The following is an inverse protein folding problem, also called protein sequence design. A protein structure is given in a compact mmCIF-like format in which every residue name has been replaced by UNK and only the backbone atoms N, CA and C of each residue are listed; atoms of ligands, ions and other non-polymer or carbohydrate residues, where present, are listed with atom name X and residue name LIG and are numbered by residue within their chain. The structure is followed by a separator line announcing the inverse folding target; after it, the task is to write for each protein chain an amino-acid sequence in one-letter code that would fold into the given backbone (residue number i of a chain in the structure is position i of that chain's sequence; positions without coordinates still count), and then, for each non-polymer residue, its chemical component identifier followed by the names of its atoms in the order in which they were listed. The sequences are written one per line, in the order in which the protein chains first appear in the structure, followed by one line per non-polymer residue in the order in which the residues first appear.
data_IF_217666690324
#
_entry.id   IF_217666690324
#
_cell.length_a   1.000
_cell.length_b   1.000
_cell.length_c   1.000
_cell.angle_alpha   90.00
_cell.angle_beta   90.00
_cell.angle_gamma   90.00
#
_symmetry.space_group_name_H-M   'P 1'
#
loop_
_entity.id
_entity.type
_entity.pdbx_description
1 polymer ?
#
# COMPACT_ATOMS: atom_id res chain seq x y z
N UNK A 1 -1.35 -31.50 25.04
CA UNK A 1 -1.52 -29.80 24.73
C UNK A 1 0.26 -29.76 24.69
N UNK A 2 0.18 -28.58 24.58
CA UNK A 2 1.68 -28.07 23.87
C UNK A 2 1.76 -26.91 25.25
N UNK A 3 2.84 -27.07 25.61
CA UNK A 3 2.83 -25.84 26.93
C UNK A 3 4.14 -24.86 26.24
N UNK A 4 4.22 -23.76 26.13
CA UNK A 4 5.15 -22.66 25.76
C UNK A 4 5.63 -21.91 26.66
N UNK A 5 6.77 -21.99 27.42
CA UNK A 5 7.54 -20.95 28.26
C UNK A 5 8.40 -19.93 27.70
N UNK A 6 7.54 -18.93 28.40
CA UNK A 6 8.71 -17.39 27.60
C UNK A 6 8.76 -16.77 29.12
N UNK A 7 9.91 -16.68 28.91
CA UNK A 7 10.02 -15.62 30.38
C UNK A 7 11.69 -14.72 29.67
N UNK A 8 11.87 -13.69 29.87
CA UNK A 8 12.93 -13.00 29.54
C UNK A 8 13.34 -13.12 28.31
N UNK A 9 14.34 -14.02 28.25
CA UNK A 9 15.29 -14.50 26.84
C UNK A 9 15.09 -15.80 26.74
N UNK A 10 14.15 -16.74 27.81
CA UNK A 10 14.00 -18.19 27.72
C UNK A 10 12.82 -18.47 27.35
N UNK A 11 13.02 -19.16 25.38
CA UNK A 11 11.74 -19.36 25.18
C UNK A 11 11.67 -20.62 25.01
N UNK A 12 11.17 -21.92 25.09
CA UNK A 12 10.98 -23.33 25.20
C UNK A 12 9.33 -23.70 24.80
N UNK A 13 9.15 -24.77 23.72
CA UNK A 13 7.82 -25.30 23.43
C UNK A 13 8.13 -26.46 23.95
N UNK A 14 7.12 -26.99 24.83
CA UNK A 14 7.11 -28.46 24.65
C UNK A 14 5.89 -29.14 24.74
N UNK A 15 5.74 -30.40 23.68
CA UNK A 15 4.22 -31.03 24.24
C UNK A 15 4.33 -32.13 25.22
N UNK A 16 3.01 -31.58 25.76
CA UNK A 16 2.73 -32.93 26.98
C UNK A 16 1.24 -33.41 26.96
N UNK A 17 1.62 -34.79 27.57
CA UNK A 17 0.20 -35.08 27.91
C UNK A 17 -0.04 -35.50 29.36
N UNK A 18 -0.90 -34.42 29.89
CA UNK A 18 -1.03 -34.07 31.26
C UNK A 18 -2.36 -34.48 31.66
N UNK A 19 -2.51 -35.21 33.12
CA UNK A 19 -3.78 -35.97 33.17
C UNK A 19 -4.88 -34.96 33.79
N UNK A 20 -5.91 -35.03 32.92
CA UNK A 20 -7.25 -33.85 32.89
C UNK A 20 -7.94 -33.28 34.27
N UNK A 21 -7.59 -34.36 35.34
CA UNK A 21 -7.84 -33.90 36.90
C UNK A 21 -7.32 -33.19 37.38
N UNK A 22 -5.69 -32.91 36.75
CA UNK A 22 -4.51 -32.50 37.61
C UNK A 22 -4.85 -30.78 37.44
N UNK A 23 -4.14 -29.75 38.14
CA UNK A 23 -4.12 -28.12 38.02
C UNK A 23 -2.62 -27.78 37.70
N UNK A 24 -2.52 -26.63 36.80
CA UNK A 24 -1.68 -26.52 36.19
C UNK A 24 -0.66 -26.25 37.78
N UNK A 25 -1.13 -25.68 38.75
CA UNK A 25 -0.23 -25.53 40.20
C UNK A 25 0.26 -27.43 40.45
N UNK A 26 -0.47 -27.99 40.40
CA UNK A 26 0.22 -29.86 40.41
C UNK A 26 1.67 -29.82 39.53
N UNK A 27 1.22 -29.62 38.42
CA UNK A 27 2.29 -29.98 37.26
C UNK A 27 3.19 -29.02 37.18
N UNK A 28 3.24 -27.50 37.65
CA UNK A 28 4.16 -26.75 37.59
C UNK A 28 5.63 -27.36 37.96
N UNK A 29 6.13 -28.26 38.80
CA UNK A 29 7.04 -28.57 39.03
C UNK A 29 7.75 -29.34 38.80
N UNK A 30 6.84 -30.43 38.22
CA UNK A 30 7.61 -30.97 36.58
C UNK A 30 7.84 -30.62 35.81
N UNK A 31 7.03 -29.38 35.55
CA UNK A 31 7.32 -29.22 33.72
C UNK A 31 8.09 -28.05 34.11
N UNK A 32 8.77 -27.71 35.54
CA UNK A 32 9.74 -27.17 35.80
C UNK A 32 11.28 -27.72 35.35
N UNK A 33 10.90 -28.82 35.76
CA UNK A 33 12.46 -29.90 35.81
C UNK A 33 12.72 -30.15 34.47
N UNK A 34 11.00 -30.78 33.64
CA UNK A 34 11.29 -31.25 32.27
C UNK A 34 11.88 -30.33 31.31
N UNK A 35 11.30 -29.01 31.56
CA UNK A 35 11.71 -27.77 31.04
C UNK A 35 13.34 -26.58 31.09
N UNK A 36 13.36 -27.58 32.26
CA UNK A 36 14.70 -26.50 33.26
C UNK A 36 14.26 -25.33 33.24
N UNK A 37 13.17 -24.68 34.06
CA UNK A 37 12.46 -23.36 34.12
C UNK A 37 12.99 -22.57 34.57
N UNK A 38 13.81 -21.59 34.52
CA UNK A 38 14.67 -20.48 35.42
C UNK A 38 14.24 -20.32 36.52
N UNK A 39 15.02 -20.08 37.28
CA UNK A 39 14.62 -19.87 39.03
C UNK A 39 14.35 -18.22 39.07
N UNK A 40 13.10 -17.58 38.20
CA UNK A 40 12.17 -16.18 38.97
C UNK A 40 11.91 -16.14 39.97
N UNK A 41 12.04 -15.13 40.72
CA UNK A 41 11.16 -14.27 42.09
C UNK A 41 9.73 -13.96 41.59
N UNK A 42 9.56 -13.95 40.65
CA UNK A 42 7.75 -14.04 40.53
C UNK A 42 7.29 -15.69 40.30
N UNK A 43 6.20 -15.59 40.93
CA UNK A 43 5.58 -17.17 40.88
C UNK A 43 4.84 -16.83 38.77
N UNK A 44 4.82 -18.40 38.91
CA UNK A 44 4.39 -18.13 37.15
C UNK A 44 3.18 -18.39 36.93
N UNK A 45 2.22 -17.67 35.65
CA UNK A 45 0.84 -17.82 35.21
C UNK A 45 0.67 -18.28 34.27
N UNK A 46 -0.44 -19.46 33.97
CA UNK A 46 -0.93 -19.72 33.17
C UNK A 46 -1.46 -19.06 31.98
N UNK A 47 -1.27 -18.91 30.90
CA UNK A 47 -2.39 -18.24 30.00
C UNK A 47 -2.53 -19.24 28.75
N UNK A 48 -3.64 -18.28 27.97
CA UNK A 48 -3.77 -18.87 26.35
C UNK A 48 -2.41 -18.40 25.24
N UNK A 49 -2.94 -18.62 24.22
CA UNK A 49 -2.06 -17.38 23.11
C UNK A 49 -2.63 -16.33 23.15
N UNK A 50 -4.14 -16.03 23.32
CA UNK A 50 -4.35 -15.18 23.21
C UNK A 50 -3.94 -14.14 24.35
N UNK A 51 -3.56 -14.60 25.18
CA UNK A 51 -3.30 -13.94 26.47
C UNK A 51 -4.15 -13.80 27.87
N UNK A 52 -5.26 -14.31 27.44
CA UNK A 52 -6.36 -14.58 28.55
C UNK A 52 -5.41 -15.30 29.57
N UNK A 53 -5.57 -14.94 30.70
CA UNK A 53 -4.97 -15.69 31.99
C UNK A 53 -6.05 -16.81 32.32
N UNK A 54 -5.31 -18.01 32.90
CA UNK A 54 -5.83 -19.55 33.07
C UNK A 54 -5.63 -19.31 34.50
N UNK A 55 -6.36 -19.80 34.90
CA UNK A 55 -6.33 -20.04 36.90
C UNK A 55 -5.79 -21.45 36.88
N UNK A 56 -4.58 -21.19 37.72
CA UNK A 56 -3.95 -22.54 37.86
C UNK A 56 -4.45 -23.63 38.66
N UNK A 57 -5.39 -23.39 39.50
CA UNK A 57 -5.98 -24.33 40.60
C UNK A 57 -7.32 -24.72 40.13
N UNK A 58 -7.37 -24.35 39.18
CA UNK A 58 -9.11 -25.16 38.32
C UNK A 58 -8.25 -26.61 37.62
N UNK A 59 -9.05 -27.35 37.52
CA UNK A 59 -8.79 -28.74 36.50
C UNK A 59 -8.60 -28.53 35.59
N UNK A 60 -7.93 -28.78 34.59
CA UNK A 60 -8.03 -28.75 33.50
C UNK A 60 -8.52 -29.02 32.30
N UNK A 61 -9.73 -30.03 32.70
CA UNK A 61 -10.94 -30.36 31.83
C UNK A 61 -11.89 -29.60 32.45
N UNK A 62 -11.94 -28.83 33.36
CA UNK A 62 -12.78 -27.33 33.47
C UNK A 62 -12.30 -26.69 32.91
N UNK A 63 -10.96 -26.19 32.76
CA UNK A 63 -10.67 -24.70 31.46
C UNK A 63 -10.66 -24.70 30.04
N UNK A 64 -11.63 -25.86 29.58
CA UNK A 64 -12.28 -25.76 28.35
C UNK A 64 -10.99 -26.02 27.26
N UNK A 65 -9.81 -26.39 27.72
CA UNK A 65 -8.50 -26.44 26.62
C UNK A 65 -9.21 -27.56 26.07
N UNK A 66 -8.32 -28.12 24.34
CA UNK A 66 -8.76 -28.86 23.43
C UNK A 66 -7.48 -29.37 23.58
N UNK A 67 -7.73 -30.82 22.62
CA UNK A 67 -5.77 -31.76 22.38
C UNK A 67 -5.40 -30.78 21.63
N UNK A 68 -3.99 -30.63 21.67
CA UNK A 68 -3.42 -30.04 21.01
C UNK A 68 -3.25 -28.19 21.24
N UNK A 69 -4.14 -27.81 22.05
CA UNK A 69 -4.35 -26.79 23.03
C UNK A 69 -3.21 -26.19 23.30
N UNK A 70 -2.59 -25.09 22.53
CA UNK A 70 -1.46 -24.33 23.31
C UNK A 70 -1.39 -23.22 24.70
N UNK A 71 -0.73 -23.63 25.44
CA UNK A 71 -0.66 -22.44 27.11
C UNK A 71 0.60 -22.01 26.75
N UNK A 72 0.49 -20.47 27.46
CA UNK A 72 2.07 -20.07 27.73
C UNK A 72 1.77 -19.91 29.07
N UNK A 73 3.15 -20.23 29.40
CA UNK A 73 3.60 -19.47 30.86
C UNK A 73 4.40 -18.81 30.84
N UNK A 74 4.25 -18.02 31.89
CA UNK A 74 4.79 -16.27 31.93
C UNK A 74 5.31 -16.30 33.40
N UNK A 75 5.95 -15.66 33.88
CA UNK A 75 6.20 -15.01 35.26
C UNK A 75 4.94 -14.14 35.26
N UNK A 76 3.87 -13.79 36.45
CA UNK A 76 3.17 -12.99 36.89
C UNK A 76 3.46 -11.55 36.95
N UNK A 77 3.37 -10.82 35.86
CA UNK A 77 3.63 -9.41 35.95
C UNK A 77 2.45 -8.55 36.86
N UNK A 78 3.33 -8.19 37.53
CA UNK A 78 2.10 -6.87 38.68
C UNK A 78 1.53 -6.16 37.85
N UNK A 79 0.31 -6.36 37.60
CA UNK A 79 -0.57 -5.25 36.79
C UNK A 79 -0.72 -4.14 37.99
N UNK A 80 0.14 -3.20 37.77
CA UNK A 80 -0.38 -1.58 37.93
C UNK A 80 -1.65 -1.96 38.56
N UNK A 81 -2.24 -1.62 39.87
CA UNK A 81 -3.51 -1.21 40.34
C UNK A 81 -4.12 -1.05 39.31
N UNK A 82 -5.48 -0.80 38.88
CA UNK A 82 -6.28 -0.16 38.05
C UNK A 82 -6.13 1.20 38.75
N UNK A 83 -5.83 2.58 37.99
CA UNK A 83 -5.77 3.25 38.95
C UNK A 83 -7.23 4.48 38.68
N UNK A 84 -8.18 4.11 39.39
CA UNK A 84 -9.66 5.02 38.67
C UNK A 84 -9.67 6.18 38.71
N UNK A 85 -9.44 6.61 37.37
CA UNK A 85 -9.28 7.75 36.97
C UNK A 85 -10.44 8.80 36.89
N UNK A 86 -10.63 9.86 36.81
CA UNK A 86 -11.49 10.92 36.23
C UNK A 86 -11.52 10.49 34.79
N UNK A 87 -12.45 11.24 33.90
CA UNK A 87 -12.03 11.19 32.65
C UNK A 87 -11.70 12.08 32.23
N UNK A 88 -11.06 13.50 32.80
CA UNK A 88 -10.69 14.35 32.89
C UNK A 88 -8.92 13.84 32.89
N UNK A 89 -8.72 13.43 34.04
CA UNK A 89 -7.29 12.67 33.80
C UNK A 89 -6.90 11.30 32.87
N UNK A 90 -7.95 10.61 32.94
CA UNK A 90 -7.83 9.64 31.78
C UNK A 90 -7.39 10.09 30.56
N UNK A 91 -8.20 11.60 30.21
CA UNK A 91 -7.54 12.45 28.96
C UNK A 91 -6.19 12.55 29.10
N UNK A 92 -5.93 12.93 29.86
CA UNK A 92 -4.71 13.84 30.22
C UNK A 92 -3.23 12.78 30.40
N UNK A 93 -3.62 11.63 31.01
CA UNK A 93 -2.69 10.38 31.17
C UNK A 93 -2.57 9.68 29.73
N UNK A 94 -3.57 9.70 28.92
CA UNK A 94 -3.72 9.60 27.58
C UNK A 94 -2.90 10.23 26.62
N UNK A 95 -3.20 11.30 26.58
CA UNK A 95 -2.25 12.30 26.10
C UNK A 95 -0.61 12.64 26.54
N UNK A 96 -0.44 11.92 27.55
CA UNK A 96 0.96 12.32 28.16
C UNK A 96 1.57 11.37 27.37
N UNK A 97 1.26 10.18 26.57
CA UNK A 97 1.92 9.27 25.40
C UNK A 97 1.80 9.87 24.29
N UNK A 98 1.17 11.14 23.81
CA UNK A 98 1.06 11.47 22.45
C UNK A 98 1.57 12.84 22.15
N UNK A 99 2.52 13.28 23.15
CA UNK A 99 3.29 14.31 23.74
C UNK A 99 4.55 14.41 22.32
N UNK A 100 4.13 13.86 21.00
CA UNK A 100 5.43 13.92 20.30
C UNK A 100 4.97 15.30 19.56
N UNK A 101 5.27 16.31 19.91
CA UNK A 101 5.09 17.71 18.71
C UNK A 101 5.90 17.93 17.88
N UNK A 102 7.09 16.88 17.35
CA UNK A 102 7.80 16.96 16.49
C UNK A 102 7.36 17.30 14.94
N UNK A 103 5.76 16.04 14.84
CA UNK A 103 5.11 16.96 13.78
C UNK A 103 4.55 18.14 13.08
N UNK A 104 4.40 18.78 14.44
CA UNK A 104 4.45 20.18 14.07
C UNK A 104 5.55 21.10 13.60
N UNK A 105 6.69 20.82 14.27
CA UNK A 105 8.17 21.89 13.26
C UNK A 105 8.45 20.96 12.11
N UNK A 106 8.12 19.88 12.04
CA UNK A 106 7.78 19.51 10.67
C UNK A 106 6.72 20.29 9.71
N UNK A 107 5.33 20.62 10.19
CA UNK A 107 4.58 21.35 9.47
C UNK A 107 5.20 22.84 9.24
N UNK A 108 5.34 23.32 10.33
CA UNK A 108 5.91 24.89 10.62
C UNK A 108 7.48 25.13 9.49
N UNK A 109 7.97 23.82 9.22
CA UNK A 109 9.41 24.11 8.26
C UNK A 109 8.97 23.63 6.71
N UNK A 110 7.59 23.41 6.57
CA UNK A 110 6.92 23.28 5.32
C UNK A 110 6.21 24.33 4.98
N UNK A 111 5.46 25.08 6.02
CA UNK A 111 4.94 26.15 5.68
C UNK A 111 6.01 27.68 5.49
N UNK A 112 6.96 27.44 6.32
CA UNK A 112 8.46 28.43 5.90
C UNK A 112 8.83 28.26 4.94
N UNK A 113 9.51 26.95 4.45
CA UNK A 113 9.98 26.84 2.94
C UNK A 113 8.73 27.61 1.49
N UNK A 114 7.18 26.89 1.65
CA UNK A 114 6.49 27.36 1.24
C UNK A 114 6.02 28.75 1.10
N UNK A 115 6.29 29.59 2.16
CA UNK A 115 6.06 31.16 2.26
C UNK A 115 7.41 31.84 1.45
N UNK A 116 8.91 31.14 1.45
CA UNK A 116 9.81 31.33 0.80
C UNK A 116 9.77 31.27 -0.48
N UNK A 117 9.36 29.67 -1.05
CA UNK A 117 9.06 29.64 -2.40
C UNK A 117 7.70 30.73 -2.96
N UNK A 118 7.39 31.47 -2.22
CA UNK A 118 6.58 32.27 -2.57
C UNK A 118 6.64 33.27 -3.11
N UNK A 119 7.49 34.15 -1.93
CA UNK A 119 8.43 35.01 -1.89
C UNK A 119 9.08 35.39 -3.33
N UNK A 120 9.70 34.05 -3.56
CA UNK A 120 10.37 33.67 -4.53
C UNK A 120 9.88 33.92 -6.15
N UNK A 121 8.72 33.43 -6.00
CA UNK A 121 7.88 33.33 -7.33
C UNK A 121 7.35 34.79 -7.29
N UNK A 122 7.73 36.09 -6.69
CA UNK A 122 7.75 37.55 -6.47
C UNK A 122 8.54 38.03 -7.40
N UNK A 123 9.28 37.09 -7.87
CA UNK A 123 10.82 38.07 -8.37
C UNK A 123 11.13 36.99 -9.38
N UNK A 124 10.67 36.00 -9.75
CA UNK A 124 10.91 34.29 -10.65
C UNK A 124 9.95 33.61 -11.17
N UNK A 125 10.29 33.13 -12.06
CA UNK A 125 9.01 32.36 -12.95
C UNK A 125 8.94 31.10 -11.83
N UNK A 126 7.63 30.62 -11.54
CA UNK A 126 7.29 29.86 -11.13
C UNK A 126 7.86 28.58 -11.12
N UNK A 127 8.82 28.13 -12.21
CA UNK A 127 9.35 26.77 -11.89
C UNK A 127 10.85 27.18 -10.87
N UNK A 128 11.29 28.49 -11.61
CA UNK A 128 12.59 28.83 -10.59
C UNK A 128 12.08 28.69 -9.19
N UNK A 129 10.91 29.23 -8.87
CA UNK A 129 10.42 29.40 -7.42
C UNK A 129 10.47 28.10 -6.62
N UNK A 130 9.59 26.98 -7.44
CA UNK A 130 9.64 25.94 -7.10
C UNK A 130 11.03 24.93 -6.92
N UNK A 131 12.10 25.26 -7.72
CA UNK A 131 13.44 24.80 -7.45
C UNK A 131 14.28 25.51 -6.25
N UNK A 132 13.94 26.60 -6.03
CA UNK A 132 14.19 27.36 -4.55
C UNK A 132 13.77 26.22 -3.43
N UNK A 133 12.42 26.57 -3.55
CA UNK A 133 11.47 25.77 -2.51
C UNK A 133 12.42 24.14 -2.08
N UNK A 134 12.76 23.74 -3.37
CA UNK A 134 13.05 22.08 -2.89
C UNK A 134 14.45 22.14 -2.53
N UNK A 135 15.10 23.32 -3.28
CA UNK A 135 16.75 23.24 -2.37
C UNK A 135 16.79 23.67 -0.80
N UNK A 136 15.63 24.50 -0.26
CA UNK A 136 15.50 24.85 1.09
C UNK A 136 15.35 23.83 1.90
N UNK A 137 14.12 22.77 1.25
CA UNK A 137 13.50 21.13 1.32
C UNK A 137 14.54 20.62 2.15
N UNK A 138 15.45 20.66 0.76
CA UNK A 138 16.39 19.43 0.74
C UNK A 138 17.83 19.95 1.66
N UNK A 139 18.05 21.51 2.00
CA UNK A 139 18.87 21.58 2.59
C UNK A 139 18.78 21.34 4.05
N UNK A 140 17.28 21.68 4.39
CA UNK A 140 17.07 21.65 5.97
C UNK A 140 16.49 20.23 6.08
N UNK A 141 15.97 19.12 5.11
CA UNK A 141 16.48 17.70 5.17
C UNK A 141 18.13 16.83 5.64
N UNK A 142 18.66 17.63 5.11
CA UNK A 142 20.17 16.98 4.91
C UNK A 142 20.71 17.81 6.65
N UNK A 143 20.71 19.13 6.99
CA UNK A 143 21.06 19.75 8.20
C UNK A 143 20.61 18.90 9.33
N UNK A 144 19.11 18.88 9.22
CA UNK A 144 18.37 18.22 10.44
C UNK A 144 18.32 16.35 10.40
N UNK A 145 19.34 16.01 9.61
CA UNK A 145 18.93 14.32 9.17
C UNK A 145 17.36 13.76 9.28
N UNK A 146 16.60 14.39 9.13
CA UNK A 146 14.72 14.18 8.93
C UNK A 146 14.56 13.90 7.79
N UNK A 147 14.26 12.60 8.24
CA UNK A 147 13.67 11.84 6.33
C UNK A 147 12.44 12.36 5.90
N UNK A 148 11.28 13.01 7.07
CA UNK A 148 10.10 13.30 6.50
C UNK A 148 10.09 14.45 6.00
N UNK A 149 11.08 15.30 6.26
CA UNK A 149 11.37 16.55 5.33
C UNK A 149 11.42 16.35 4.12
N UNK A 150 12.32 14.75 3.68
CA UNK A 150 13.20 14.51 2.26
C UNK A 150 12.45 13.98 1.56
N UNK A 151 11.29 13.33 2.18
CA UNK A 151 9.96 12.50 1.88
C UNK A 151 9.16 13.58 0.51
N UNK A 152 9.15 15.03 0.46
CA UNK A 152 8.24 15.30 -1.02
C UNK A 152 9.01 16.15 -1.52
N UNK A 153 10.38 16.38 -1.45
CA UNK A 153 11.32 16.69 -2.14
C UNK A 153 11.65 15.93 -3.61
N UNK A 154 11.62 15.07 -4.04
CA UNK A 154 11.67 14.16 -5.14
C UNK A 154 10.58 14.80 -6.02
N UNK A 155 9.51 14.84 -5.79
CA UNK A 155 8.01 15.54 -6.25
C UNK A 155 8.17 16.81 -6.58
N UNK A 156 8.30 17.63 -5.31
CA UNK A 156 8.05 19.20 -5.93
C UNK A 156 9.52 19.39 -6.60
N UNK A 157 10.69 18.72 -6.64
CA UNK A 157 11.91 19.47 -7.56
C UNK A 157 11.52 18.58 -9.10
N UNK A 158 11.52 17.43 -8.88
CA UNK A 158 9.97 17.03 -10.72
C UNK A 158 9.50 17.95 -11.32
N UNK A 159 8.64 18.51 -10.07
CA UNK A 159 7.30 19.45 -10.93
C UNK A 159 7.93 20.62 -11.52
N UNK A 160 9.06 21.46 -10.60
CA UNK A 160 9.92 22.40 -10.83
C UNK A 160 10.66 22.19 -12.14
N UNK A 161 11.62 21.34 -12.55
CA UNK A 161 12.30 20.69 -13.88
C UNK A 161 11.15 20.43 -14.86
N UNK A 162 10.06 20.00 -14.65
CA UNK A 162 9.61 19.37 -15.40
C UNK A 162 8.09 20.39 -16.59
N UNK A 163 8.60 21.48 -15.48
CA UNK A 163 7.83 23.08 -15.59
C UNK A 163 8.74 24.04 -16.02
N UNK A 164 9.99 23.68 -15.96
CA UNK A 164 10.86 24.57 -16.43
C UNK A 164 11.22 24.02 -17.98
N UNK A 165 11.05 22.63 -18.38
CA UNK A 165 11.81 21.89 -19.59
C UNK A 165 10.17 22.14 -20.42
N UNK A 166 8.87 21.65 -20.08
CA UNK A 166 7.80 21.88 -20.81
C UNK A 166 7.45 23.43 -21.58
N UNK A 167 8.09 24.25 -20.46
CA UNK A 167 8.11 26.05 -20.70
C UNK A 167 6.71 26.65 -20.33
N UNK A 168 6.47 27.84 -21.40
CA UNK A 168 5.39 28.23 -20.75
C UNK A 168 3.81 27.94 -20.90
N UNK A 169 2.75 27.89 -20.05
CA UNK A 169 1.83 27.45 -20.18
C UNK A 169 0.97 27.63 -21.66
N UNK A 170 1.41 28.71 -22.49
CA UNK A 170 0.73 29.41 -23.06
C UNK A 170 0.91 28.90 -24.55
N UNK A 171 2.45 27.82 -24.52
CA UNK A 171 3.09 27.48 -25.90
C UNK A 171 3.28 26.32 -25.85
N UNK A 172 2.41 25.42 -24.85
CA UNK A 172 2.73 23.94 -24.62
C UNK A 172 2.94 23.18 -26.19
N UNK A 173 3.57 23.12 -26.47
CA UNK A 173 3.51 21.46 -27.49
C UNK A 173 3.49 20.44 -27.17
N UNK A 174 2.78 19.23 -27.63
CA UNK A 174 2.48 17.44 -26.84
C UNK A 174 3.84 17.28 -26.57
N UNK A 175 4.93 17.80 -26.84
CA UNK A 175 6.24 16.88 -26.79
C UNK A 175 7.19 17.29 -26.06
N UNK A 176 7.10 19.07 -25.91
CA UNK A 176 7.58 20.13 -24.71
C UNK A 176 6.87 19.19 -23.20
N UNK A 177 6.03 18.92 -23.20
CA UNK A 177 5.64 18.84 -21.95
C UNK A 177 5.68 17.07 -21.72
N UNK A 178 6.24 16.35 -23.09
CA UNK A 178 6.40 14.84 -22.82
C UNK A 178 7.76 15.12 -22.06
N UNK A 179 9.08 15.48 -23.14
CA UNK A 179 10.03 15.94 -22.61
C UNK A 179 10.33 16.80 -20.65
N UNK A 180 9.40 17.38 -20.76
CA UNK A 180 9.28 17.84 -19.14
C UNK A 180 9.14 16.71 -18.44
N UNK A 181 8.11 15.68 -18.49
CA UNK A 181 7.86 14.71 -17.60
C UNK A 181 9.00 13.93 -17.11
N UNK A 182 9.83 13.63 -18.79
CA UNK A 182 11.19 12.54 -18.53
C UNK A 182 11.94 13.31 -18.13
N UNK A 183 12.61 14.88 -17.71
CA UNK A 183 12.99 15.66 -17.28
C UNK A 183 13.11 15.52 -15.57
N UNK A 184 11.45 15.58 -15.24
CA UNK A 184 11.09 15.35 -14.19
C UNK A 184 11.41 13.99 -13.15
N UNK A 185 10.80 13.20 -13.88
CA UNK A 185 11.16 11.75 -13.79
C UNK A 185 12.69 11.61 -13.54
N UNK A 186 13.37 11.67 -14.46
CA UNK A 186 14.95 11.78 -14.07
C UNK A 186 15.59 12.08 -12.81
N UNK A 187 15.16 13.35 -12.24
CA UNK A 187 15.22 14.38 -10.92
C UNK A 187 14.98 13.62 -9.80
N UNK A 188 13.38 13.07 -9.88
CA UNK A 188 13.03 12.60 -8.99
C UNK A 188 14.00 11.35 -8.83
N UNK A 189 14.22 10.37 -9.13
CA UNK A 189 14.76 9.30 -9.63
C UNK A 189 16.26 9.45 -8.99
N UNK A 190 17.14 10.44 -9.18
CA UNK A 190 18.16 10.83 -9.42
C UNK A 190 18.02 11.36 -7.55
N UNK A 191 17.26 12.03 -7.70
CA UNK A 191 16.96 12.75 -6.02
C UNK A 191 16.60 11.64 -4.66
N UNK A 192 15.94 9.86 -5.55
CA UNK A 192 15.74 8.94 -4.65
C UNK A 192 17.12 8.31 -4.11
N UNK A 193 17.85 8.20 -5.11
CA UNK A 193 19.31 7.33 -5.52
C UNK A 193 20.46 8.44 -4.45
N UNK A 194 20.04 9.76 -4.41
CA UNK A 194 20.72 10.25 -3.47
C UNK A 194 20.47 10.59 -2.09
N UNK A 195 19.19 10.32 -1.79
CA UNK A 195 18.59 10.47 -0.38
C UNK A 195 18.90 8.55 0.07
N UNK A 196 18.83 7.74 -0.59
CA UNK A 196 19.12 6.55 -0.45
C UNK A 196 20.85 6.20 0.25
N UNK A 197 21.33 7.09 -0.50
CA UNK A 197 23.21 7.65 -0.36
C UNK A 197 23.27 8.17 1.19
N UNK A 198 22.62 9.12 1.43
CA UNK A 198 22.48 9.95 2.11
C UNK A 198 22.17 9.08 3.47
N UNK A 199 21.17 8.16 3.66
CA UNK A 199 20.30 7.18 4.47
C UNK A 199 18.94 8.53 4.86
N UNK A 200 18.21 9.21 4.18
CA UNK A 200 17.31 10.08 4.38
C UNK A 200 16.05 9.27 3.67
N UNK A 201 16.16 8.92 2.35
CA UNK A 201 14.64 8.11 1.86
C UNK A 201 14.45 6.92 2.66
N UNK A 202 13.26 7.23 2.83
CA UNK A 202 12.02 6.17 3.36
C UNK A 202 11.80 5.30 2.22
N UNK A 203 11.44 3.57 2.53
CA UNK A 203 11.13 2.94 1.77
C UNK A 203 9.26 3.16 1.09
N UNK A 204 8.69 3.76 1.82
CA UNK A 204 7.04 3.95 1.27
C UNK A 204 7.45 5.35 -0.17
N UNK A 205 8.07 6.31 0.27
CA UNK A 205 8.74 7.68 -0.52
C UNK A 205 9.35 7.42 -1.81
N UNK A 206 10.56 6.55 -1.55
CA UNK A 206 11.26 5.74 -2.75
C UNK A 206 10.76 5.22 -3.70
N UNK A 207 9.86 3.77 -3.03
CA UNK A 207 8.59 3.30 -4.04
C UNK A 207 7.90 4.00 -4.70
N UNK A 208 6.91 5.01 -4.18
CA UNK A 208 6.15 5.32 -4.44
C UNK A 208 6.75 6.46 -5.55
N UNK A 209 7.71 7.26 -5.57
CA UNK A 209 8.19 8.44 -6.38
C UNK A 209 8.60 7.43 -7.45
N UNK A 210 9.44 6.44 -7.70
CA UNK A 210 10.29 5.49 -8.50
C UNK A 210 8.77 5.32 -8.98
N UNK A 211 8.12 4.47 -8.75
CA UNK A 211 6.99 3.97 -9.60
C UNK A 211 5.95 4.77 -10.35
N UNK A 212 5.51 5.89 -9.33
CA UNK A 212 5.59 7.15 -10.20
C UNK A 212 5.61 7.66 -11.38
N UNK A 213 7.10 7.89 -11.13
CA UNK A 213 7.99 8.46 -12.63
C UNK A 213 8.11 7.77 -13.59
N UNK A 214 8.38 6.25 -13.14
CA UNK A 214 8.14 5.02 -14.27
C UNK A 214 6.63 5.16 -15.05
N UNK A 215 5.29 5.51 -14.30
CA UNK A 215 4.29 5.64 -15.11
C UNK A 215 4.09 6.62 -15.51
N UNK A 216 4.22 7.56 -15.36
CA UNK A 216 4.19 8.98 -16.15
C UNK A 216 5.21 8.74 -17.19
N UNK A 217 6.01 8.30 -17.07
CA UNK A 217 7.11 8.25 -18.22
C UNK A 217 6.65 7.35 -19.20
N UNK A 218 6.05 6.42 -18.86
CA UNK A 218 5.14 5.42 -20.19
C UNK A 218 4.01 6.31 -20.63
N UNK A 219 3.24 7.43 -19.74
CA UNK A 219 2.76 8.00 -20.37
C UNK A 219 2.88 9.00 -21.11
N UNK A 220 4.06 9.86 -21.01
CA UNK A 220 4.61 10.57 -21.87
C UNK A 220 5.48 10.02 -23.45
N UNK A 221 5.75 8.57 -23.22
CA UNK A 221 5.91 8.12 -24.54
C UNK A 221 4.81 8.23 -25.50
N UNK A 222 2.97 8.25 -24.94
CA UNK A 222 2.19 8.52 -25.65
C UNK A 222 1.94 9.38 -26.71
N UNK A 223 3.08 10.68 -26.81
CA UNK A 223 3.07 11.55 -27.49
C UNK A 223 3.46 11.14 -28.65
N UNK A 224 4.36 10.63 -29.22
CA UNK A 224 4.37 9.99 -30.26
C UNK A 224 3.58 8.78 -31.10
N UNK A 225 2.36 8.85 -30.57
CA UNK A 225 1.31 8.20 -30.98
C UNK A 225 0.42 9.00 -31.92
N UNK A 226 -0.43 8.22 -32.41
CA UNK A 226 -1.38 8.96 -33.53
C UNK A 226 -2.35 10.00 -32.60
N UNK A 227 -2.94 9.34 -31.38
CA UNK A 227 -4.16 9.57 -30.59
C UNK A 227 -3.55 10.52 -29.96
N UNK A 228 -4.40 11.91 -29.98
CA UNK A 228 -4.12 13.15 -28.84
C UNK A 228 -4.22 12.32 -27.33
N UNK A 229 -5.33 11.23 -27.40
CA UNK A 229 -5.72 10.33 -26.12
C UNK A 229 -4.62 9.56 -25.50
N UNK A 230 -3.13 8.73 -26.42
CA UNK A 230 -2.66 7.96 -26.11
C UNK A 230 -2.02 8.00 -24.78
N UNK A 231 -1.39 9.33 -24.49
CA UNK A 231 -0.30 9.55 -22.92
C UNK A 231 -1.42 9.03 -21.99
N UNK A 232 -2.88 9.26 -22.03
CA UNK A 232 -3.73 9.30 -20.89
C UNK A 232 -3.73 7.57 -20.67
N UNK A 233 -4.06 7.17 -22.29
CA UNK A 233 -4.50 5.59 -22.33
C UNK A 233 -3.27 4.60 -21.49
N UNK A 234 -2.33 5.35 -22.55
CA UNK A 234 -0.92 4.10 -21.97
C UNK A 234 -0.51 4.08 -20.32
N UNK A 235 -0.79 5.44 -19.56
CA UNK A 235 -0.59 4.96 -18.30
C UNK A 235 -1.67 4.55 -17.47
N UNK A 236 -2.76 4.98 -18.05
CA UNK A 236 -4.66 3.39 -17.19
C UNK A 236 -3.57 2.31 -17.59
N UNK A 237 -3.40 2.03 -18.50
CA UNK A 237 -2.61 0.53 -19.06
C UNK A 237 -1.12 -0.04 -18.16
N UNK A 238 -0.10 0.88 -17.93
CA UNK A 238 0.60 0.87 -17.22
C UNK A 238 0.57 0.54 -15.88
N UNK A 239 -0.59 1.21 -15.18
CA UNK A 239 -0.97 1.41 -14.04
C UNK A 239 -1.72 -0.09 -13.58
N UNK A 240 -2.54 -0.57 -14.43
CA UNK A 240 -3.14 -1.68 -14.27
C UNK A 240 -1.90 -2.99 -14.65
N UNK A 241 -1.09 -3.05 -15.75
CA UNK A 241 -0.15 -3.79 -15.37
C UNK A 241 0.98 -3.67 -14.42
N UNK A 242 1.10 -2.41 -13.92
CA UNK A 242 2.06 -2.58 -12.66
C UNK A 242 1.25 -3.41 -11.14
N UNK A 243 -0.22 -3.05 -11.57
CA UNK A 243 -1.18 -3.72 -9.74
C UNK A 243 -0.42 -4.76 -10.56
N UNK A 244 -1.20 -5.71 -11.36
CA UNK A 244 -0.97 -7.31 -11.72
C UNK A 244 0.88 -7.97 -11.33
N UNK A 245 1.54 -6.96 -11.57
CA UNK A 245 3.06 -7.31 -11.14
C UNK A 245 3.38 -6.89 -9.85
N UNK A 246 2.74 -6.06 -9.31
CA UNK A 246 2.86 -5.47 -7.86
C UNK A 246 3.34 -6.60 -6.46
N UNK A 247 3.08 -7.69 -6.47
CA UNK A 247 3.16 -9.04 -5.63
C UNK A 247 4.82 -9.41 -5.85
N UNK A 248 5.09 -9.58 -7.39
CA UNK A 248 6.63 -10.09 -7.76
C UNK A 248 7.21 -8.84 -7.56
N UNK A 249 7.20 -7.62 -7.79
CA UNK A 249 8.09 -6.62 -7.46
C UNK A 249 8.64 -6.30 -6.03
N UNK A 250 7.35 -5.97 -5.61
CA UNK A 250 7.63 -6.16 -3.92
C UNK A 250 8.26 -6.94 -2.97
N UNK A 251 8.07 -8.56 -3.54
CA UNK A 251 8.55 -9.27 -2.69
C UNK A 251 10.02 -9.52 -2.89
N UNK A 252 10.55 -9.45 -4.99
CA UNK A 252 11.73 -9.30 -4.71
C UNK A 252 12.43 -7.91 -4.02
N UNK A 253 11.82 -7.05 -4.39
CA UNK A 253 12.81 -5.91 -3.85
C UNK A 253 13.00 -5.75 -2.63
N UNK A 254 11.83 -5.97 -1.89
CA UNK A 254 12.54 -6.61 -0.06
C UNK A 254 13.37 -7.20 -0.01
N UNK A 255 13.79 -8.21 -1.09
CA UNK A 255 14.66 -9.16 -1.22
C UNK A 255 14.16 -10.54 -0.35
N UNK A 256 12.75 -10.67 -0.21
CA UNK A 256 12.22 -12.31 -0.11
C UNK A 256 12.71 -13.01 -0.59
N UNK A 257 13.45 -14.59 0.01
CA UNK A 257 13.59 -15.75 -1.06
C UNK A 257 12.44 -16.26 -1.15
N UNK A 258 11.94 -16.58 -2.34
CA UNK A 258 11.23 -17.92 -2.17
C UNK A 258 11.83 -19.14 -2.57
N UNK A 259 11.09 -20.01 -1.17
CA UNK A 259 11.60 -21.56 -1.16
C UNK A 259 11.88 -22.01 -2.30
N UNK A 260 12.81 -22.60 -2.85
CA UNK A 260 12.51 -23.71 -3.90
C UNK A 260 12.15 -24.65 -3.38
N UNK A 261 11.13 -25.54 -4.33
CA UNK A 261 10.59 -26.96 -3.99
C UNK A 261 11.78 -27.45 -4.63
N UNK A 262 12.34 -28.72 -4.33
CA UNK A 262 13.28 -29.54 -4.96
C UNK A 262 12.34 -30.30 -5.71
N UNK A 263 13.24 -30.61 -6.90
CA UNK A 263 12.71 -31.35 -8.02
C UNK A 263 12.86 -32.73 -7.65
N UNK A 264 12.23 -33.94 -7.93
CA UNK A 264 11.65 -35.29 -7.81
C UNK A 264 13.51 -36.06 -7.26
N UNK A 265 13.73 -36.41 -6.36
CA UNK A 265 14.89 -36.86 -6.07
C UNK A 265 16.13 -36.31 -5.47
N UNK A 266 16.08 -34.97 -5.17
CA UNK A 266 17.13 -34.17 -4.72
C UNK A 266 16.73 -33.95 -3.11
N UNK A 267 17.73 -33.37 -2.69
CA UNK A 267 17.57 -33.60 -1.13
C UNK A 267 17.07 -32.38 -0.50
N UNK A 268 15.75 -32.76 0.48
CA UNK A 268 15.23 -31.74 1.26
C UNK A 268 15.71 -31.09 1.89
N UNK A 269 17.09 -31.19 2.29
CA UNK A 269 18.03 -30.23 3.11
C UNK A 269 18.21 -28.88 2.58
N UNK A 270 18.31 -28.31 1.05
CA UNK A 270 18.04 -26.97 0.23
C UNK A 270 16.63 -26.40 0.63
N UNK A 271 15.19 -26.61 1.32
CA UNK A 271 13.94 -26.14 1.50
C UNK A 271 13.70 -25.41 2.60
N UNK A 272 15.09 -25.89 4.15
CA UNK A 272 14.65 -25.48 5.22
C UNK A 272 15.50 -24.08 5.56
N UNK A 273 15.73 -23.58 4.47
CA UNK A 273 16.86 -22.27 4.96
C UNK A 273 16.11 -21.27 5.26
N UNK A 274 16.66 -20.82 6.61
CA UNK A 274 15.42 -20.23 7.78
C UNK A 274 16.32 -18.29 7.15
N UNK A 275 15.56 -17.71 6.34
CA UNK A 275 16.36 -16.53 6.12
C UNK A 275 16.36 -16.08 7.56
N UNK A 276 17.61 -15.11 8.08
CA UNK A 276 17.33 -14.08 9.00
C UNK A 276 16.73 -12.69 8.70
N UNK A 277 15.84 -12.00 9.50
CA UNK A 277 15.10 -10.44 9.25
C UNK A 277 13.75 -11.14 8.44
N UNK A 278 13.17 -12.10 8.26
CA UNK A 278 12.22 -12.61 7.55
C UNK A 278 10.82 -11.29 7.40
N UNK A 279 10.95 -10.82 9.33
CA UNK A 279 10.09 -10.00 9.51
C UNK A 279 10.17 -8.41 9.30
N UNK A 280 10.91 -8.59 9.42
CA UNK A 280 11.34 -7.01 8.48
C UNK A 280 11.19 -6.83 7.25
N UNK A 281 11.69 -7.61 6.22
CA UNK A 281 11.81 -7.62 5.12
C UNK A 281 10.48 -8.09 4.65
N UNK A 282 9.54 -8.27 5.53
CA UNK A 282 7.62 -8.74 5.37
C UNK A 282 7.24 -7.36 5.71
N UNK A 283 7.42 -6.64 6.17
CA UNK A 283 7.56 -5.15 6.48
C UNK A 283 7.71 -4.28 5.70
N UNK A 284 9.05 -4.61 4.78
CA UNK A 284 9.39 -3.03 4.11
C UNK A 284 8.59 -3.93 2.64
N UNK A 285 8.12 -5.41 2.62
CA UNK A 285 7.50 -6.12 1.42
C UNK A 285 5.92 -5.67 1.72
N UNK A 286 5.33 -5.04 2.65
CA UNK A 286 4.20 -4.51 2.74
C UNK A 286 4.07 -2.55 2.10
N UNK A 287 4.87 -2.72 3.01
CA UNK A 287 5.46 -0.51 2.39
C UNK A 287 5.36 -0.32 0.83
N UNK A 288 5.84 -1.13 0.51
CA UNK A 288 6.51 -1.54 -0.66
C UNK A 288 5.23 -1.42 -2.11
N UNK A 289 3.99 -2.52 -1.76
CA UNK A 289 3.05 -2.76 -2.11
C UNK A 289 2.28 -1.64 -1.59
N UNK A 290 2.18 -0.83 -0.89
CA UNK A 290 1.18 0.13 -0.38
C UNK A 290 1.37 1.17 -0.97
N UNK A 291 2.94 1.58 -1.17
CA UNK A 291 3.59 2.72 -1.80
C UNK A 291 3.46 2.84 -3.57
N UNK A 292 3.23 1.34 -4.12
CA UNK A 292 3.15 1.52 -5.94
C UNK A 292 2.08 1.60 -5.77
N UNK A 293 0.83 0.64 -4.96
CA UNK A 293 -1.04 1.22 -5.11
C UNK A 293 -0.74 2.36 -4.95
N UNK A 294 -0.46 3.04 -3.71
CA UNK A 294 -0.55 4.63 -4.44
C UNK A 294 0.03 5.38 -5.27
N UNK A 295 0.93 5.12 -6.09
CA UNK A 295 1.49 5.94 -6.98
C UNK A 295 0.53 5.71 -8.25
N UNK A 296 0.18 3.89 -8.31
CA UNK A 296 -0.55 3.61 -8.98
C UNK A 296 -1.81 4.81 -9.36
N UNK A 297 -2.61 4.71 -7.86
CA UNK A 297 -3.46 5.13 -8.17
C UNK A 297 -3.80 7.01 -7.98
N UNK A 298 -2.47 7.80 -8.06
CA UNK A 298 -2.39 9.23 -7.94
C UNK A 298 -1.82 9.56 -9.62
N UNK A 299 -1.65 8.40 -10.32
CA UNK A 299 -1.21 8.69 -11.58
C UNK A 299 -2.33 8.47 -12.88
N UNK A 300 -2.77 7.03 -12.31
CA UNK A 300 -4.46 6.41 -12.97
C UNK A 300 -5.64 7.78 -12.97
N UNK A 301 -5.65 8.46 -11.83
CA UNK A 301 -6.59 9.39 -11.48
C UNK A 301 -7.12 10.06 -12.65
N UNK A 302 -5.98 11.64 -12.57
CA UNK A 302 -5.82 12.35 -13.55
C UNK A 302 -5.47 11.76 -14.96
N UNK A 303 -5.18 10.62 -15.25
CA UNK A 303 -5.32 9.89 -16.74
C UNK A 303 -7.03 9.74 -17.09
N UNK A 304 -7.48 9.14 -15.95
CA UNK A 304 -8.81 8.64 -16.59
C UNK A 304 -10.17 9.29 -16.47
N UNK A 305 -9.69 10.70 -16.23
CA UNK A 305 -10.51 11.81 -16.35
C UNK A 305 -10.17 12.94 -17.43
N UNK A 306 -8.51 12.99 -17.20
CA UNK A 306 -8.13 13.56 -19.25
C UNK A 306 -8.72 12.64 -20.09
N UNK A 307 -9.05 11.03 -19.98
CA UNK A 307 -9.55 10.38 -21.49
C UNK A 307 -10.85 10.68 -21.15
N UNK A 308 -11.80 10.57 -19.97
CA UNK A 308 -13.16 10.65 -19.65
C UNK A 308 -13.36 11.87 -20.37
N UNK A 309 -12.56 13.23 -20.61
CA UNK A 309 -13.61 14.40 -20.65
C UNK A 309 -13.43 14.64 -22.61
N UNK A 310 -13.01 13.62 -23.08
CA UNK A 310 -12.90 13.80 -24.56
C UNK A 310 -13.86 13.10 -24.93
N UNK A 311 -14.68 12.23 -24.18
CA UNK A 311 -15.89 10.87 -23.95
C UNK A 311 -15.39 9.89 -25.11
N UNK A 312 -16.46 9.53 -25.31
CA UNK A 312 -16.66 8.02 -26.10
C UNK A 312 -17.07 6.98 -25.64
N UNK A 313 -17.34 5.98 -26.53
CA UNK A 313 -17.65 4.25 -25.90
C UNK A 313 -16.59 3.43 -25.72
N UNK A 314 -15.66 3.78 -26.34
CA UNK A 314 -14.24 3.29 -25.91
C UNK A 314 -13.87 3.22 -24.73
N UNK A 315 -13.53 4.63 -24.55
CA UNK A 315 -13.02 5.14 -23.02
C UNK A 315 -14.13 4.97 -22.07
N UNK A 316 -15.61 4.96 -22.12
CA UNK A 316 -16.25 4.17 -21.44
C UNK A 316 -15.97 2.84 -21.05
N UNK A 317 -15.57 1.86 -22.06
CA UNK A 317 -15.66 0.24 -21.82
C UNK A 317 -14.57 0.04 -21.33
N UNK A 318 -13.50 0.72 -21.37
CA UNK A 318 -12.05 1.10 -21.05
C UNK A 318 -12.13 1.20 -18.82
N UNK A 319 -12.69 2.12 -18.81
CA UNK A 319 -13.14 2.55 -17.43
C UNK A 319 -14.18 1.76 -17.27
N UNK A 320 -15.15 1.10 -17.43
CA UNK A 320 -15.70 -0.22 -16.82
C UNK A 320 -14.58 -0.90 -16.66
N UNK A 321 -13.91 -1.26 -17.13
CA UNK A 321 -13.06 -2.80 -17.04
C UNK A 321 -11.64 -2.49 -16.23
N UNK A 322 -11.44 -1.22 -16.10
CA UNK A 322 -10.34 -0.88 -15.31
C UNK A 322 -10.85 -0.76 -13.68
N UNK A 323 -12.56 0.44 -13.42
CA UNK A 323 -13.38 -0.47 -12.41
C UNK A 323 -13.02 -1.89 -11.97
N UNK A 324 -13.88 -2.71 -12.68
CA UNK A 324 -14.20 -3.94 -12.41
C UNK A 324 -12.55 -4.51 -12.04
N UNK A 325 -11.63 -4.19 -12.40
CA UNK A 325 -10.40 -5.21 -12.41
C UNK A 325 -9.74 -4.10 -10.78
N UNK A 326 -9.47 -3.36 -10.63
CA UNK A 326 -8.91 -2.37 -9.56
C UNK A 326 -10.35 -2.82 -8.24
N UNK A 327 -11.13 -2.90 -8.66
CA UNK A 327 -12.51 -2.84 -7.61
C UNK A 327 -12.47 -4.45 -7.30
N UNK A 328 -12.18 -5.30 -7.82
CA UNK A 328 -12.42 -6.79 -7.37
C UNK A 328 -10.88 -7.04 -6.87
N UNK A 329 -9.84 -6.52 -7.46
CA UNK A 329 -8.58 -6.76 -7.39
C UNK A 329 -8.20 -6.52 -5.50
N UNK A 330 -8.99 -5.19 -5.27
CA UNK A 330 -8.46 -4.29 -4.10
C UNK A 330 -8.61 -5.48 -2.97
N UNK A 331 -10.41 -5.86 -3.05
CA UNK A 331 -10.85 -6.93 -2.14
C UNK A 331 -9.52 -7.83 -1.75
N UNK A 332 -8.71 -7.83 -2.38
CA UNK A 332 -7.51 -9.14 -1.64
C UNK A 332 -6.35 -8.61 -0.85
N UNK A 333 -6.25 -7.15 -0.88
CA UNK A 333 -5.55 -6.95 -0.03
C UNK A 333 -6.36 -6.70 1.35
N UNK A 334 -5.46 -7.35 2.51
CA UNK A 334 -5.67 -7.09 4.00
C UNK A 334 -5.25 -5.85 4.78
N UNK A 335 -4.24 -5.27 4.19
CA UNK A 335 -3.98 -3.59 4.51
C UNK A 335 -4.89 -2.86 4.07
N UNK A 336 -5.08 -1.71 5.09
CA UNK A 336 -5.96 -0.55 4.72
C UNK A 336 -5.29 0.37 3.32
N UNK A 337 -3.90 0.76 3.32
CA UNK A 337 -3.83 1.39 2.28
C UNK A 337 -3.86 1.14 0.76
N UNK A 338 -3.04 -0.24 0.81
CA UNK A 338 -3.21 -0.62 -0.37
C UNK A 338 -5.02 -0.38 -1.43
N UNK A 339 -5.45 -1.10 -0.39
CA UNK A 339 -6.86 -1.30 -0.68
C UNK A 339 -7.71 0.18 -0.80
N UNK A 340 -7.24 0.92 0.04
CA UNK A 340 -7.75 2.61 -0.13
C UNK A 340 -7.41 2.88 -1.75
N UNK A 341 -6.43 2.75 -1.77
CA UNK A 341 -5.53 3.16 -3.17
C UNK A 341 -6.31 2.94 -4.39
N UNK A 342 -6.00 1.36 -4.08
CA UNK A 342 -6.95 0.68 -5.45
C UNK A 342 -8.28 0.82 -5.30
N UNK A 343 -9.37 0.96 -4.12
CA UNK A 343 -10.88 1.53 -4.36
C UNK A 343 -10.93 2.69 -5.09
N UNK A 344 -9.79 3.83 -4.42
CA UNK A 344 -10.50 5.44 -5.14
C UNK A 344 -9.76 5.44 -6.49
N UNK A 345 -8.57 4.26 -6.81
CA UNK A 345 -8.71 4.42 -8.34
C UNK A 345 -9.84 3.82 -9.03
N UNK A 346 -10.83 2.25 -8.46
CA UNK A 346 -11.81 1.70 -9.01
C UNK A 346 -13.01 3.16 -9.00
N UNK A 347 -13.36 3.39 -7.97
CA UNK A 347 -13.96 4.78 -7.82
C UNK A 347 -14.05 5.67 -9.12
N UNK A 348 -12.80 6.06 -9.05
CA UNK A 348 -12.47 7.35 -10.27
C UNK A 348 -12.63 6.82 -11.76
N UNK A 349 -12.28 5.30 -11.82
CA UNK A 349 -12.85 4.86 -13.21
C UNK A 349 -14.45 4.83 -13.36
N UNK A 350 -15.35 4.44 -12.61
CA UNK A 350 -16.40 4.86 -12.31
C UNK A 350 -17.07 5.89 -12.44
N UNK A 351 -16.67 6.70 -12.08
CA UNK A 351 -16.65 8.45 -12.43
C UNK A 351 -16.41 8.54 -13.40
N UNK A 352 -15.34 8.56 -14.39
CA UNK A 352 -14.71 8.50 -15.30
C UNK A 352 -15.45 7.94 -16.62
N UNK A 353 -16.22 7.14 -16.42
CA UNK A 353 -17.07 5.67 -17.09
C UNK A 353 -18.48 7.11 -17.40
N UNK A 354 -19.18 7.34 -16.09
CA UNK A 354 -20.18 8.18 -16.24
C UNK A 354 -19.75 9.67 -17.53
N UNK A 355 -18.54 10.50 -16.98
CA UNK A 355 -18.24 11.18 -17.42
C UNK A 355 -18.11 11.10 -18.82
N UNK A 356 -17.38 9.63 -19.38
CA UNK A 356 -16.82 9.57 -20.97
C UNK A 356 -18.56 9.48 -21.73
N UNK A 357 -19.68 9.01 -21.13
CA UNK A 357 -21.05 9.33 -21.59
C UNK A 357 -21.80 10.56 -21.79
N UNK A 358 -21.91 10.91 -20.80
CA UNK A 358 -22.09 12.41 -20.85
C UNK A 358 -21.58 13.74 -21.50
N UNK A 359 -20.39 13.50 -21.80
CA UNK A 359 -19.37 14.40 -22.94
C UNK A 359 -19.69 13.85 -24.01
N UNK A 360 -20.38 12.55 -24.57
CA UNK A 360 -20.73 11.93 -25.71
C UNK A 360 -21.82 12.81 -25.95
N UNK A 361 -22.20 13.26 -27.43
CA UNK A 361 -23.61 14.12 -28.39
C UNK A 361 -24.18 12.52 -28.34
N UNK A 362 -24.25 11.97 -28.58
CA UNK A 362 -25.11 10.63 -29.20
C UNK A 362 -24.58 9.29 -28.47
N UNK A 363 -24.47 8.86 -27.49
CA UNK A 363 -23.88 7.92 -26.54
C UNK A 363 -24.93 6.77 -27.06
N UNK A 364 -24.21 5.60 -27.09
CA UNK A 364 -24.95 4.07 -27.31
C UNK A 364 -25.84 4.05 -26.23
N UNK A 365 -27.31 3.22 -26.20
CA UNK A 365 -27.73 3.07 -25.27
C UNK A 365 -27.21 1.99 -24.39
N UNK A 366 -26.22 1.06 -24.86
CA UNK A 366 -25.67 0.23 -23.87
C UNK A 366 -24.64 0.85 -23.17
N UNK A 367 -23.72 1.72 -23.51
CA UNK A 367 -23.16 2.55 -22.62
C UNK A 367 -23.76 3.11 -21.83
N UNK A 368 -24.76 4.18 -21.89
CA UNK A 368 -25.57 4.49 -21.14
C UNK A 368 -25.79 3.51 -19.50
N UNK A 369 -26.01 2.27 -20.40
CA UNK A 369 -26.94 1.08 -19.42
C UNK A 369 -25.79 0.77 -18.27
N UNK A 370 -24.43 0.51 -19.25
CA UNK A 370 -23.42 0.33 -18.40
C UNK A 370 -22.91 0.70 -17.44
N UNK A 371 -22.75 3.06 -17.84
CA UNK A 371 -22.98 3.18 -16.77
C UNK A 371 -23.54 3.65 -15.70
N UNK A 372 -25.04 3.30 -15.93
CA UNK A 372 -25.91 3.31 -14.87
C UNK A 372 -25.49 2.44 -13.94
N UNK A 373 -25.51 1.20 -14.17
CA UNK A 373 -24.97 -0.31 -13.66
C UNK A 373 -24.01 0.53 -12.50
N UNK A 374 -22.71 0.71 -13.07
CA UNK A 374 -21.56 0.83 -12.44
C UNK A 374 -21.93 2.03 -11.59
N UNK A 375 -22.25 2.96 -11.82
CA UNK A 375 -22.51 4.08 -10.49
C UNK A 375 -23.77 3.46 -9.89
N UNK A 376 -24.84 3.04 -10.31
CA UNK A 376 -25.66 2.32 -9.35
C UNK A 376 -24.93 1.10 -7.98
N UNK A 377 -24.01 0.56 -8.68
CA UNK A 377 -23.53 -0.59 -7.84
C UNK A 377 -22.24 0.17 -6.92
N UNK A 378 -21.92 1.31 -7.49
CA UNK A 378 -21.48 2.22 -6.40
C UNK A 378 -21.98 2.84 -5.02
N UNK A 379 -23.05 3.44 -5.64
CA UNK A 379 -23.76 4.13 -4.79
C UNK A 379 -24.36 3.02 -3.70
N UNK A 380 -24.90 2.22 -4.57
CA UNK A 380 -25.44 1.21 -3.41
C UNK A 380 -24.43 0.55 -2.40
N UNK A 381 -23.01 0.73 -2.08
CA UNK A 381 -22.43 -0.29 -2.00
C UNK A 381 -22.59 -0.28 -0.13
N UNK A 382 -22.96 1.02 0.20
CA UNK A 382 -23.25 0.86 1.74
C UNK A 382 -24.00 0.09 2.56
N UNK A 383 -25.01 -0.59 1.44
CA UNK A 383 -25.85 -1.13 1.12
C UNK A 383 -25.50 -2.93 1.86
N UNK A 384 -24.56 -3.17 0.81
CA UNK A 384 -24.66 -4.48 0.07
C UNK A 384 -23.20 -4.91 0.53
N UNK A 385 -22.18 -3.66 1.34
CA UNK A 385 -20.86 -4.46 1.48
C UNK A 385 -20.84 -4.86 2.73
N UNK A 386 -21.95 -5.29 3.81
CA UNK A 386 -21.57 -5.74 4.78
C UNK A 386 -21.83 -7.33 4.49
N UNK A 387 -22.71 -7.87 3.58
CA UNK A 387 -23.12 -9.28 3.06
C UNK A 387 -21.52 -9.72 2.26
N UNK A 388 -20.81 -9.24 2.26
CA UNK A 388 -19.54 -9.84 0.78
C UNK A 388 -18.89 -11.06 1.99
N UNK A 389 -18.75 -10.76 2.80
CA UNK A 389 -18.01 -11.54 3.96
C UNK A 389 -19.08 -13.44 3.82
N UNK A 390 -20.42 -12.91 3.35
CA UNK A 390 -20.58 -14.42 3.21
C UNK A 390 -21.33 -14.86 2.25
N UNK A 391 -20.32 -14.35 1.08
CA UNK A 391 -20.80 -15.10 -0.75
C UNK A 391 -20.37 -16.25 -0.23
N UNK A 392 -21.20 -17.02 -1.14
CA UNK A 392 -21.07 -18.67 -1.63
C UNK A 392 -19.40 -18.41 -2.42
N UNK A 393 -18.62 -19.28 -2.40
CA UNK A 393 -17.47 -19.74 -2.94
C UNK A 393 -17.65 -19.45 -4.73
N UNK A 394 -18.94 -20.37 -4.74
CA UNK A 394 -19.07 -20.11 -6.11
C UNK A 394 -19.18 -19.09 -7.01
N UNK A 395 -19.50 -17.75 -6.21
CA UNK A 395 -20.05 -16.68 -6.87
C UNK A 395 -18.71 -15.92 -6.59
N UNK A 396 -17.73 -15.67 -5.59
CA UNK A 396 -16.15 -15.56 -5.75
C UNK A 396 -15.29 -15.96 -6.79
N UNK A 397 -16.21 -17.24 -7.38
CA UNK A 397 -15.08 -17.55 -8.20
C UNK A 397 -15.66 -16.68 -9.67
N UNK A 398 -16.70 -16.34 -9.86
CA UNK A 398 -16.99 -15.72 -10.88
C UNK A 398 -16.86 -14.23 -11.06
N UNK A 399 -16.69 -13.58 -9.86
CA UNK A 399 -15.92 -12.41 -9.90
C UNK A 399 -14.82 -12.41 -9.97
N UNK A 400 -13.86 -13.18 -9.93
CA UNK A 400 -12.45 -14.01 -9.88
C UNK A 400 -12.45 -14.03 -11.70
N UNK A 401 -12.98 -14.55 -12.58
CA UNK A 401 -13.20 -14.67 -14.08
C UNK A 401 -13.34 -13.29 -14.25
N UNK A 402 -14.01 -12.44 -13.80
CA UNK A 402 -15.15 -11.25 -14.07
C UNK A 402 -13.50 -10.54 -14.00
N UNK A 403 -13.03 -9.87 -13.04
CA UNK A 403 -11.84 -9.19 -12.82
C UNK A 403 -10.67 -9.89 -13.85
N UNK A 404 -10.59 -11.03 -14.10
CA UNK A 404 -9.77 -11.36 -15.14
C UNK A 404 -9.98 -10.98 -16.83
N UNK A 405 -11.33 -11.40 -17.02
CA UNK A 405 -12.05 -11.14 -17.82
C UNK A 405 -11.93 -8.95 -18.69
N UNK A 406 -12.03 -8.35 -17.11
CA UNK A 406 -12.08 -7.21 -17.60
C UNK A 406 -10.86 -6.63 -17.24
N UNK A 407 -9.52 -7.19 -16.96
CA UNK A 407 -8.13 -7.17 -17.43
C UNK A 407 -7.88 -7.33 -19.05
N UNK A 408 -8.10 -8.52 -19.17
CA UNK A 408 -7.90 -9.20 -20.68
C UNK A 408 -8.52 -8.14 -21.70
N UNK A 409 -9.93 -7.35 -21.60
CA UNK A 409 -10.56 -6.65 -22.07
C UNK A 409 -9.77 -5.08 -22.05
N UNK A 410 -9.67 -4.62 -21.41
CA UNK A 410 -8.58 -3.08 -21.01
C UNK A 410 -7.23 -2.98 -21.38
N UNK A 411 -6.19 -4.49 -21.92
CA UNK A 411 -5.43 -3.95 -22.76
C UNK A 411 -5.73 -3.76 -23.75
N UNK A 412 -6.50 -4.54 -24.98
CA UNK A 412 -7.03 -4.04 -26.57
C UNK A 412 -7.52 -2.61 -26.41
N UNK A 413 -8.51 -2.24 -25.75
CA UNK A 413 -9.16 -1.17 -25.59
C UNK A 413 -7.76 0.12 -24.91
N UNK A 414 -7.14 0.17 -24.21
CA UNK A 414 -6.09 0.99 -23.80
C UNK A 414 -5.12 1.09 -25.28
N UNK A 415 -4.70 0.25 -25.91
CA UNK A 415 -4.22 0.22 -27.01
C UNK A 415 -4.65 0.64 -28.26
N UNK A 416 -5.99 0.56 -28.26
CA UNK A 416 -7.39 0.85 -29.58
C UNK A 416 -7.10 3.07 -29.30
N UNK A 417 -7.90 3.31 -27.95
CA UNK A 417 -7.89 4.38 -27.61
C UNK A 417 -6.23 5.19 -28.30
N UNK A 418 -5.30 3.96 -27.41
CA UNK A 418 -4.30 5.09 -27.67
C UNK A 418 -3.25 5.20 -29.12
N UNK A 419 -4.39 4.86 -30.49
CA UNK A 419 -4.03 5.01 -31.72
C UNK A 419 -3.42 3.89 -32.56
N UNK A 420 -2.68 2.63 -31.68
CA UNK A 420 -1.76 1.98 -32.12
C UNK A 420 -2.75 0.50 -32.87
N UNK A 421 -3.63 0.51 -33.62
CA UNK A 421 -4.53 0.11 -34.54
C UNK A 421 -4.39 1.10 -35.34
N UNK A 422 -4.28 2.38 -35.55
CA UNK A 422 -4.43 3.33 -36.90
C UNK A 422 -3.43 3.33 -37.65
N UNK A 423 -2.02 3.63 -36.10
CA UNK A 423 -0.88 3.23 -36.74
C UNK A 423 -0.31 2.21 -37.78
N UNK A 424 -0.28 0.94 -37.12
CA UNK A 424 -0.35 -0.81 -37.84
C UNK A 424 -0.81 -0.18 -39.43
N UNK A 425 -2.14 0.65 -39.52
CA UNK A 425 -2.66 0.22 -40.72
C UNK A 425 -2.29 1.39 -41.64
N UNK A 426 -1.35 2.62 -41.26
CA UNK A 426 -0.73 3.61 -41.78
C UNK A 426 -1.88 4.21 -42.01
N UNK A 427 -2.97 4.95 -41.37
CA UNK A 427 -4.34 5.59 -41.13
C UNK A 427 -3.80 6.84 -40.23
#
# INVERSE_FOLDING_TARGET
MTVRVSAVSFHRDIDLVLPTSSTFAEVLPELATFVDLPRIHRPWEASTVGGAPLDMHTPLHKLKLRDGAVTVLRPQESIEPPVVRDAAESLAAAAVGTRDTTGLAHLASFAGVLGLAVLAGMFTSLPVALGVGALAVFALAVLSRVSTLFAPLPGVAAISVACWVAGLPGAWEPVDVALGVFAGAATACALVVLGAVLGLAGPFASACTVTLSVLLSIGACGVWLPSAQAPAALTVLAGLLTVLSTPAVATRAAGLKVPRVPTAGEAFATADGYQPDVDERSQRAITLVAAISCAVAASMLPALFAIAWAGGAWVCALSVCTAGALGIYATRHHYPVPRAALVTAALGAVCACALAVARTDNPHPVAIAMALLATLTAATAAIWVRNVPELEPTTVVWFERAETAAIIAALPLALHIAGLFALIRGL
#
